data_IF_398601915744
#
_entry.id   IF_398601915744
#
_cell.length_a   1.000
_cell.length_b   1.000
_cell.length_c   1.000
_cell.angle_alpha   90.00
_cell.angle_beta   90.00
_cell.angle_gamma   90.00
#
_symmetry.space_group_name_H-M   'P 1'
#
loop_
_entity.id
_entity.type
_entity.pdbx_description
1 polymer ?
#
# COMPACT_ATOMS: atom_id res chain seq x y z
N UNK A 1 -43.59 23.66 -13.08
CA UNK A 1 -42.04 23.02 -14.24
C UNK A 1 -40.94 23.95 -14.30
N UNK A 2 -40.76 25.15 -13.18
CA UNK A 2 -39.47 25.78 -12.89
C UNK A 2 -38.04 24.88 -11.85
N UNK A 3 -38.85 24.30 -11.33
CA UNK A 3 -38.45 23.16 -10.70
C UNK A 3 -36.87 22.04 -11.20
N UNK A 4 -37.84 21.98 -12.30
CA UNK A 4 -37.20 20.47 -13.45
C UNK A 4 -36.09 21.61 -14.25
N UNK A 5 -36.22 22.61 -14.56
CA UNK A 5 -35.57 23.50 -15.33
C UNK A 5 -34.15 23.66 -14.52
N UNK A 6 -34.39 23.72 -13.35
CA UNK A 6 -33.35 23.97 -12.61
C UNK A 6 -32.21 23.48 -12.35
N UNK A 7 -33.13 22.00 -11.90
CA UNK A 7 -32.62 20.32 -12.34
C UNK A 7 -31.31 20.49 -13.01
N UNK A 8 -31.86 20.58 -14.11
CA UNK A 8 -31.50 20.59 -15.48
C UNK A 8 -29.84 21.06 -15.72
N UNK A 9 -29.90 22.37 -15.66
CA UNK A 9 -29.03 23.51 -15.54
C UNK A 9 -27.75 22.98 -14.25
N UNK A 10 -28.00 22.66 -13.39
CA UNK A 10 -27.30 21.95 -12.34
C UNK A 10 -26.08 20.69 -12.84
N UNK A 11 -27.40 19.91 -13.41
CA UNK A 11 -26.60 18.47 -13.91
C UNK A 11 -25.64 18.99 -14.69
N UNK A 12 -25.94 19.94 -15.58
CA UNK A 12 -25.10 19.91 -16.77
C UNK A 12 -23.75 20.61 -16.54
N UNK A 13 -23.94 21.81 -15.22
CA UNK A 13 -22.75 22.28 -14.74
C UNK A 13 -22.06 21.19 -14.07
N UNK A 14 -22.44 20.32 -13.32
CA UNK A 14 -22.04 19.30 -12.86
C UNK A 14 -20.98 18.61 -13.33
N UNK A 15 -21.58 17.65 -14.35
CA UNK A 15 -21.16 17.12 -15.46
C UNK A 15 -19.85 17.85 -15.94
N UNK A 16 -19.87 19.21 -16.19
CA UNK A 16 -18.87 19.88 -16.98
C UNK A 16 -17.70 19.74 -15.92
N UNK A 17 -17.93 20.62 -14.81
CA UNK A 17 -16.92 20.39 -13.34
C UNK A 17 -16.62 19.16 -12.95
N UNK A 18 -17.00 18.14 -13.53
CA UNK A 18 -16.22 16.87 -13.58
C UNK A 18 -15.49 16.72 -14.49
N UNK A 19 -15.66 16.95 -15.37
CA UNK A 19 -14.66 17.06 -16.85
C UNK A 19 -13.43 17.84 -16.29
N UNK A 20 -13.27 18.70 -16.06
CA UNK A 20 -12.52 20.01 -15.26
C UNK A 20 -11.86 19.22 -14.69
N UNK A 21 -12.14 18.37 -13.57
CA UNK A 21 -11.24 18.09 -12.58
C UNK A 21 -10.46 16.68 -13.10
N UNK A 22 -11.06 16.14 -14.27
CA UNK A 22 -10.24 15.19 -14.53
C UNK A 22 -9.31 15.25 -15.86
N UNK A 23 -10.03 16.37 -16.70
CA UNK A 23 -8.74 16.81 -17.04
C UNK A 23 -7.63 17.69 -16.57
N UNK A 24 -7.52 18.03 -15.20
CA UNK A 24 -6.52 18.65 -14.34
C UNK A 24 -5.90 17.24 -14.23
N UNK A 25 -6.37 16.45 -13.40
CA UNK A 25 -5.77 15.10 -12.85
C UNK A 25 -4.61 14.42 -13.59
N UNK A 26 -5.26 14.81 -14.98
CA UNK A 26 -4.33 13.93 -16.43
C UNK A 26 -3.46 15.18 -16.40
N UNK A 27 -3.45 15.63 -16.71
CA UNK A 27 -1.98 17.46 -16.57
C UNK A 27 -1.20 16.83 -15.73
N UNK A 28 -1.76 16.91 -14.53
CA UNK A 28 -1.29 16.69 -13.00
C UNK A 28 -0.19 15.30 -13.57
N UNK A 29 -0.76 14.53 -14.24
CA UNK A 29 -0.40 12.96 -13.92
C UNK A 29 0.83 12.93 -15.16
N UNK A 30 0.77 13.78 -16.27
CA UNK A 30 1.64 13.91 -17.42
C UNK A 30 2.73 14.68 -16.66
N UNK A 31 2.61 15.91 -16.02
CA UNK A 31 3.38 16.74 -15.13
C UNK A 31 4.83 15.83 -14.30
N UNK A 32 3.58 15.04 -13.47
CA UNK A 32 4.13 13.68 -12.16
C UNK A 32 5.34 12.77 -13.26
N UNK A 33 4.83 12.39 -14.31
CA UNK A 33 5.28 11.49 -15.45
C UNK A 33 7.41 11.68 -15.13
N UNK A 34 7.48 13.61 -15.40
CA UNK A 34 8.78 13.30 -15.56
C UNK A 34 9.75 13.59 -14.25
N UNK A 35 9.05 13.06 -13.11
CA UNK A 35 9.70 12.80 -12.12
C UNK A 35 10.15 11.63 -12.46
N UNK A 36 11.55 10.70 -12.36
CA UNK A 36 12.30 10.10 -12.50
C UNK A 36 11.77 9.05 -10.88
N UNK A 37 10.54 8.77 -10.79
CA UNK A 37 10.14 7.81 -9.63
C UNK A 37 10.21 6.38 -10.43
N UNK A 38 11.38 5.89 -9.18
CA UNK A 38 12.07 4.70 -9.50
C UNK A 38 11.69 3.27 -9.66
N UNK A 39 10.18 3.47 -10.02
CA UNK A 39 9.05 2.16 -10.06
C UNK A 39 8.32 2.36 -11.13
N UNK A 40 8.01 1.34 -11.17
CA UNK A 40 6.30 0.61 -12.22
C UNK A 40 5.44 1.59 -12.19
N UNK A 41 5.38 2.43 -10.89
CA UNK A 41 4.51 3.27 -10.74
C UNK A 41 3.81 4.18 -11.42
N UNK A 42 4.42 4.50 -13.05
CA UNK A 42 4.07 5.07 -14.05
C UNK A 42 3.28 4.40 -14.75
N UNK A 43 3.18 2.83 -15.02
CA UNK A 43 2.23 1.91 -15.49
C UNK A 43 1.32 1.85 -14.93
N UNK A 44 1.34 1.98 -13.53
CA UNK A 44 -0.08 1.58 -12.51
C UNK A 44 -0.77 2.72 -12.54
N UNK A 45 -0.34 3.93 -12.37
CA UNK A 45 -1.26 5.27 -12.62
C UNK A 45 -1.89 5.36 -13.62
N UNK A 46 -1.00 4.77 -15.05
CA UNK A 46 -1.88 4.80 -15.91
C UNK A 46 -2.47 3.94 -16.26
N UNK A 47 -2.48 2.92 -15.87
CA UNK A 47 -4.19 1.72 -15.95
C UNK A 47 -5.21 2.47 -14.79
N UNK A 48 -4.88 3.21 -13.83
CA UNK A 48 -5.81 3.66 -12.84
C UNK A 48 -6.23 4.59 -13.78
N UNK A 49 -6.18 5.39 -13.93
CA UNK A 49 -6.02 6.84 -15.25
C UNK A 49 -6.92 6.24 -16.39
N UNK A 50 -6.47 5.11 -16.95
CA UNK A 50 -7.48 4.77 -17.99
C UNK A 50 -9.26 4.00 -17.23
N UNK A 51 -8.86 3.29 -16.67
CA UNK A 51 -9.68 2.85 -15.94
C UNK A 51 -11.33 3.88 -15.41
N UNK A 52 -10.11 4.95 -14.86
CA UNK A 52 -11.10 6.12 -14.15
C UNK A 52 -11.93 7.00 -15.25
N UNK A 53 -11.27 6.74 -16.54
CA UNK A 53 -11.69 7.77 -17.87
C UNK A 53 -12.75 6.72 -18.72
N UNK A 54 -12.78 5.40 -18.47
CA UNK A 54 -13.73 4.60 -18.80
C UNK A 54 -14.99 4.86 -18.35
N UNK A 55 -14.78 4.86 -17.09
CA UNK A 55 -15.98 4.98 -15.65
C UNK A 55 -16.83 6.27 -16.14
N UNK A 56 -15.43 7.32 -16.22
CA UNK A 56 -16.08 8.86 -16.64
C UNK A 56 -16.89 8.70 -18.06
N UNK A 57 -16.41 8.11 -18.80
CA UNK A 57 -17.42 8.09 -20.10
C UNK A 57 -18.62 7.43 -19.63
N UNK A 58 -18.76 6.29 -18.92
CA UNK A 58 -19.78 5.43 -18.28
C UNK A 58 -21.27 6.53 -17.61
N UNK A 59 -20.22 7.28 -16.69
CA UNK A 59 -21.04 8.40 -16.13
C UNK A 59 -21.75 9.25 -17.31
N UNK A 60 -21.35 9.83 -17.55
CA UNK A 60 -21.19 10.34 -18.45
C UNK A 60 -22.31 10.20 -19.51
N UNK A 61 -22.50 8.77 -20.37
CA UNK A 61 -23.24 8.12 -21.32
C UNK A 61 -25.15 8.15 -20.17
N UNK A 62 -24.59 7.47 -18.86
CA UNK A 62 -25.97 7.55 -17.99
C UNK A 62 -26.58 9.38 -17.94
N UNK A 63 -25.80 10.25 -17.59
CA UNK A 63 -26.17 11.48 -17.53
C UNK A 63 -26.83 11.74 -18.57
N UNK A 64 -26.40 11.87 -19.89
CA UNK A 64 -26.78 12.61 -20.87
C UNK A 64 -28.45 11.26 -21.32
N UNK A 65 -28.20 10.27 -21.05
CA UNK A 65 -29.43 9.58 -21.17
C UNK A 65 -30.66 9.60 -20.29
N UNK A 66 -31.56 10.90 -20.67
CA UNK A 66 -32.12 11.71 -19.93
C UNK A 66 -33.47 10.49 -19.29
N UNK A 67 -33.68 9.63 -19.08
CA UNK A 67 -34.79 8.69 -19.12
C UNK A 67 -34.81 8.88 -17.66
N UNK A 68 -35.65 9.10 -16.89
CA UNK A 68 -35.95 9.27 -15.45
C UNK A 68 -34.93 8.07 -14.32
N UNK A 69 -33.79 7.52 -14.87
CA UNK A 69 -33.17 6.91 -13.75
C UNK A 69 -33.63 6.82 -12.60
N UNK A 70 -34.58 7.85 -11.64
CA UNK A 70 -34.60 8.06 -10.27
C UNK A 70 -36.27 7.06 -10.23
N UNK A 71 -36.73 6.48 -11.35
CA UNK A 71 -37.68 6.02 -11.60
C UNK A 71 -37.81 4.09 -11.94
N UNK A 72 -36.41 3.79 -12.54
CA UNK A 72 -36.45 2.59 -12.88
C UNK A 72 -35.36 2.21 -11.65
N UNK A 73 -35.76 1.14 -10.63
CA UNK A 73 -34.48 0.60 -10.13
C UNK A 73 -33.57 -0.42 -10.31
N UNK A 74 -33.98 -1.07 -11.61
CA UNK A 74 -32.74 -1.36 -12.33
C UNK A 74 -31.45 -0.97 -12.53
N UNK A 75 -32.00 0.54 -13.13
CA UNK A 75 -30.57 1.71 -13.70
C UNK A 75 -30.02 1.84 -12.40
N UNK A 76 -30.76 2.34 -11.21
CA UNK A 76 -30.20 2.94 -10.04
C UNK A 76 -29.13 1.17 -9.42
N UNK A 77 -29.49 0.37 -9.52
CA UNK A 77 -28.87 -1.16 -8.76
C UNK A 77 -27.47 -1.13 -10.10
N UNK A 78 -27.68 -0.91 -11.14
CA UNK A 78 -26.57 -1.58 -12.17
C UNK A 78 -25.43 -0.32 -12.02
N UNK A 79 -25.79 1.13 -11.71
CA UNK A 79 -24.87 1.70 -11.52
C UNK A 79 -24.24 2.04 -10.11
N UNK A 80 -24.71 1.67 -9.22
CA UNK A 80 -24.19 0.92 -7.84
C UNK A 80 -23.40 -0.08 -8.10
N UNK A 81 -23.89 -0.88 -8.45
CA UNK A 81 -22.74 -2.12 -8.70
C UNK A 81 -21.52 -2.05 -9.86
N UNK A 82 -21.68 -1.08 -10.73
CA UNK A 82 -20.56 -0.43 -11.67
C UNK A 82 -19.47 0.11 -10.84
N UNK A 83 -20.22 0.65 -9.95
CA UNK A 83 -19.39 2.02 -8.82
C UNK A 83 -18.52 1.12 -8.07
N UNK A 84 -19.31 0.18 -6.76
CA UNK A 84 -18.78 -0.98 -6.42
C UNK A 84 -17.35 -1.99 -7.01
N UNK A 85 -17.80 -2.61 -8.94
CA UNK A 85 -16.90 -3.39 -9.32
C UNK A 85 -15.58 -2.15 -9.19
N UNK A 86 -15.79 -1.38 -9.94
CA UNK A 86 -14.92 -0.51 -10.18
C UNK A 86 -14.10 0.56 -8.89
N UNK A 87 -14.37 0.43 -7.85
CA UNK A 87 -13.86 0.68 -6.90
C UNK A 87 -13.00 -0.37 -6.11
N UNK A 88 -13.67 -1.49 -6.12
CA UNK A 88 -12.68 -3.05 -5.40
C UNK A 88 -11.52 -3.19 -7.14
N UNK A 89 -11.75 -3.21 -8.38
CA UNK A 89 -11.27 -3.01 -8.89
C UNK A 89 -9.66 -1.93 -8.85
N UNK A 90 -10.23 -0.73 -8.52
CA UNK A 90 -9.00 -0.44 -8.49
C UNK A 90 -7.65 -0.49 -7.27
N UNK A 91 -8.73 -1.36 -6.32
CA UNK A 91 -7.89 -1.70 -4.56
C UNK A 91 -7.23 -2.48 -5.31
N UNK A 92 -7.59 -3.50 -6.07
CA UNK A 92 -7.35 -5.14 -6.51
C UNK A 92 -6.35 -4.51 -7.32
N UNK A 93 -5.83 -3.51 -8.39
CA UNK A 93 -4.91 -3.00 -9.58
C UNK A 93 -3.92 -2.79 -8.41
N UNK A 94 -4.39 -1.89 -6.93
CA UNK A 94 -3.20 -1.30 -6.36
C UNK A 94 -2.26 -2.07 -5.66
N UNK A 95 -3.02 -3.04 -4.98
CA UNK A 95 -2.83 -4.31 -4.24
C UNK A 95 -2.18 -5.47 -4.94
N UNK A 96 -2.77 -5.78 -6.15
CA UNK A 96 -1.80 -6.85 -6.38
C UNK A 96 -0.33 -6.95 -6.55
N UNK A 97 0.13 -6.43 -7.32
CA UNK A 97 1.42 -6.25 -7.51
C UNK A 97 2.13 -6.55 -5.45
N UNK A 98 2.17 -5.57 -5.05
CA UNK A 98 2.58 -5.76 -3.66
C UNK A 98 2.42 -7.26 -2.97
N UNK A 99 1.19 -7.74 -2.99
CA UNK A 99 0.90 -8.62 -2.33
C UNK A 99 1.07 -10.05 -3.49
N UNK A 100 0.83 -10.23 -4.34
CA UNK A 100 1.58 -11.57 -5.16
C UNK A 100 3.48 -11.42 -5.07
N UNK A 101 4.31 -9.98 -4.59
CA UNK A 101 5.60 -10.52 -4.75
C UNK A 101 5.77 -10.41 -3.17
N UNK A 102 4.99 -10.33 -2.35
CA UNK A 102 5.33 -10.80 -1.15
C UNK A 102 4.74 -12.02 -0.79
N UNK A 103 3.90 -12.29 -1.01
CA UNK A 103 3.58 -13.98 -1.10
C UNK A 103 4.56 -15.13 -1.64
N UNK A 104 4.67 -15.16 -3.20
CA UNK A 104 5.74 -15.48 -4.06
C UNK A 104 7.15 -15.29 -3.87
N UNK A 105 7.47 -14.10 -3.44
CA UNK A 105 8.93 -14.10 -3.65
C UNK A 105 9.22 -12.60 -2.41
N UNK A 106 9.06 -13.43 -0.87
CA UNK A 106 8.96 -12.17 0.17
C UNK A 106 10.23 -12.08 0.48
N UNK A 107 11.35 -13.19 0.02
CA UNK A 107 12.90 -12.66 0.60
C UNK A 107 13.57 -11.72 -0.17
N UNK A 108 13.44 -11.89 -1.58
CA UNK A 108 13.67 -10.62 -2.50
C UNK A 108 13.18 -9.70 -2.67
N UNK A 109 11.98 -9.58 -2.07
CA UNK A 109 11.47 -8.39 -1.88
C UNK A 109 11.63 -7.23 -0.57
N UNK A 110 11.55 -8.26 0.29
CA UNK A 110 12.60 -7.43 1.18
C UNK A 110 13.38 -6.91 1.44
N UNK A 111 14.52 -7.34 1.20
CA UNK A 111 15.71 -7.08 0.06
C UNK A 111 15.60 -5.96 -0.52
N UNK A 112 14.94 -5.97 -1.36
CA UNK A 112 14.39 -4.63 -2.97
C UNK A 112 13.87 -3.74 -2.11
N UNK A 113 12.81 -3.94 -1.25
CA UNK A 113 12.75 -2.92 -0.10
C UNK A 113 13.43 -2.30 0.78
N UNK A 114 14.11 -3.07 1.41
CA UNK A 114 14.86 -2.21 2.35
C UNK A 114 15.86 -1.20 1.71
N UNK A 115 16.85 -2.42 0.78
CA UNK A 115 17.57 -1.01 0.04
C UNK A 115 17.17 -0.03 -0.40
N UNK A 116 15.61 -0.11 -1.38
CA UNK A 116 14.83 1.59 -2.05
C UNK A 116 14.49 2.12 -0.83
N UNK A 117 14.54 1.81 0.44
CA UNK A 117 13.72 2.71 1.84
C UNK A 117 15.31 3.31 2.60
N UNK A 118 16.08 2.79 2.40
CA UNK A 118 17.61 3.59 2.21
C UNK A 118 18.33 4.10 1.49
N UNK A 119 17.80 4.23 0.05
CA UNK A 119 18.40 5.31 -0.85
C UNK A 119 16.91 6.22 -0.61
N UNK A 120 15.51 6.13 -0.78
CA UNK A 120 14.95 7.61 -0.37
C UNK A 120 15.13 8.09 0.82
N UNK A 121 14.85 7.54 2.05
CA UNK A 121 14.67 8.30 3.32
C UNK A 121 16.13 8.92 3.59
N UNK A 122 17.55 8.03 3.59
CA UNK A 122 18.81 8.93 4.03
C UNK A 122 19.32 9.84 3.32
N UNK A 123 19.08 9.83 2.32
CA UNK A 123 19.86 10.60 1.04
C UNK A 123 19.19 11.77 1.57
N UNK A 124 18.21 12.28 1.26
CA UNK A 124 17.04 13.66 1.46
C UNK A 124 17.21 14.07 2.29
N UNK A 125 16.89 13.72 3.45
CA UNK A 125 16.75 14.06 5.47
C UNK A 125 17.75 14.22 5.94
N UNK A 126 18.70 13.25 5.66
CA UNK A 126 20.28 13.31 6.38
C UNK A 126 21.19 14.28 6.16
N UNK A 127 21.36 14.51 4.62
CA UNK A 127 22.44 15.47 3.81
C UNK A 127 23.50 14.63 3.95
N UNK A 128 23.62 13.48 3.88
CA UNK A 128 24.53 12.23 3.78
C UNK A 128 25.31 12.47 1.98
N UNK A 129 24.88 13.09 1.50
CA UNK A 129 26.18 13.92 0.46
C UNK A 129 27.35 13.94 0.99
N UNK A 130 28.34 12.98 0.75
CA UNK A 130 29.87 13.14 1.30
C UNK A 130 30.61 12.00 1.33
N UNK A 131 30.13 11.14 2.36
CA UNK A 131 30.82 10.13 2.66
C UNK A 131 30.54 8.57 2.59
N UNK A 132 29.67 8.22 1.71
CA UNK A 132 29.51 6.74 1.86
C UNK A 132 30.26 5.77 1.02
N UNK A 133 31.10 6.53 0.54
CA UNK A 133 32.70 5.66 -0.49
C UNK A 133 33.44 5.42 0.46
N UNK A 134 33.63 6.54 1.25
CA UNK A 134 34.22 6.24 2.54
C UNK A 134 33.78 4.93 3.75
N UNK A 135 32.62 5.09 4.07
CA UNK A 135 31.99 3.69 5.10
C UNK A 135 31.83 2.55 4.00
N UNK A 136 31.86 2.55 3.14
CA UNK A 136 31.55 1.35 2.30
C UNK A 136 33.03 0.82 2.47
N UNK A 137 34.28 1.50 1.87
CA UNK A 137 35.94 1.02 1.63
C UNK A 137 36.09 0.94 3.03
N UNK A 138 35.58 1.49 4.33
CA UNK A 138 36.03 1.61 5.64
C UNK A 138 35.39 -0.15 6.09
N UNK A 139 34.00 -0.44 5.22
CA UNK A 139 33.23 -1.63 6.07
C UNK A 139 34.00 -2.70 5.55
N UNK A 140 34.60 -2.50 4.13
CA UNK A 140 35.31 -3.95 3.42
C UNK A 140 36.81 -3.82 4.13
N UNK A 141 37.31 -2.52 4.88
CA UNK A 141 38.73 -2.84 5.22
C UNK A 141 37.95 -3.77 6.77
N UNK A 142 37.12 -3.37 7.16
CA UNK A 142 36.88 -3.92 8.31
C UNK A 142 36.42 -5.43 7.91
N UNK A 143 35.76 -5.79 7.29
CA UNK A 143 35.56 -7.83 6.86
C UNK A 143 36.98 -8.20 6.48
N UNK A 144 37.85 -7.34 5.88
CA UNK A 144 39.10 -7.59 5.57
C UNK A 144 40.28 -7.83 6.79
N UNK A 145 39.49 -7.08 7.81
CA UNK A 145 40.05 -7.07 9.10
C UNK A 145 39.94 -8.56 9.99
N UNK A 146 38.65 -8.83 10.02
CA UNK A 146 38.00 -10.01 10.84
C UNK A 146 38.42 -10.99 10.00
N UNK A 147 38.19 -11.31 8.92
CA UNK A 147 38.98 -12.29 8.69
C UNK A 147 40.31 -12.54 8.91
N UNK A 148 41.45 -11.99 8.83
CA UNK A 148 42.60 -12.70 9.88
C UNK A 148 42.55 -12.49 11.15
N UNK A 149 41.97 -12.27 11.56
CA UNK A 149 42.05 -12.67 13.37
C UNK A 149 41.50 -13.95 13.74
N UNK A 150 40.51 -14.25 12.27
CA UNK A 150 39.92 -15.77 12.68
C UNK A 150 40.56 -17.05 11.69
N UNK A 151 41.61 -16.50 11.21
CA UNK A 151 42.50 -17.22 10.59
C UNK A 151 43.64 -17.18 11.67
N UNK A 152 43.74 -16.75 12.69
CA UNK A 152 44.83 -16.44 13.34
C UNK A 152 44.05 -17.43 14.91
N UNK A 153 42.79 -17.58 15.42
CA UNK A 153 42.39 -18.46 16.10
C UNK A 153 42.17 -19.73 15.67
N UNK A 154 42.03 -19.87 14.34
CA UNK A 154 41.79 -21.22 13.55
C UNK A 154 43.29 -22.01 13.86
N UNK A 155 44.24 -21.34 13.97
CA UNK A 155 46.13 -22.28 14.25
C UNK A 155 45.56 -22.55 15.75
N UNK A 156 45.15 -21.94 16.81
CA UNK A 156 45.13 -22.15 18.17
C UNK A 156 43.52 -23.34 18.62
N UNK A 157 42.88 -22.91 17.22
CA UNK A 157 41.56 -23.69 17.83
C UNK A 157 41.84 -25.77 17.54
N UNK A 158 42.69 -25.57 16.87
CA UNK A 158 43.04 -27.24 16.67
C UNK A 158 43.75 -28.03 18.32
N UNK A 159 43.94 -27.04 19.30
CA UNK A 159 44.05 -27.49 20.33
C UNK A 159 43.52 -27.82 21.57
N UNK A 160 42.03 -27.23 21.15
CA UNK A 160 40.74 -26.67 22.12
C UNK A 160 39.72 -28.05 21.97
N UNK A 161 39.72 -28.51 20.82
CA UNK A 161 38.58 -29.15 20.03
C UNK A 161 38.66 -30.71 20.22
N UNK A 162 39.31 -31.04 21.03
CA UNK A 162 39.48 -32.44 21.61
C UNK A 162 38.73 -32.60 22.66
N UNK A 163 38.30 -31.51 23.57
CA UNK A 163 37.41 -31.47 24.49
C UNK A 163 36.01 -31.32 24.71
N UNK A 164 35.70 -30.80 23.52
CA UNK A 164 34.19 -30.44 23.41
C UNK A 164 32.92 -31.40 22.68
N UNK A 165 33.89 -31.98 22.17
CA UNK A 165 32.95 -33.36 21.05
C UNK A 165 32.40 -34.33 22.06
N UNK A 166 32.38 -34.62 23.42
CA UNK A 166 31.60 -35.42 24.20
C UNK A 166 30.41 -34.74 25.53
N UNK A 167 30.36 -33.75 25.14
CA UNK A 167 29.01 -33.36 25.54
C UNK A 167 27.81 -32.96 24.96
N UNK A 168 27.65 -32.48 23.49
CA UNK A 168 26.30 -32.23 22.99
C UNK A 168 25.21 -33.82 22.38
N UNK A 169 25.38 -34.76 23.30
CA UNK A 169 24.44 -35.93 23.01
C UNK A 169 23.18 -35.48 23.85
N UNK A 170 22.90 -34.37 24.47
CA UNK A 170 21.88 -34.22 25.70
C UNK A 170 20.79 -33.03 26.14
N UNK A 171 21.40 -32.48 24.55
CA UNK A 171 20.18 -31.28 24.74
C UNK A 171 19.64 -30.93 23.81
N UNK A 172 18.90 -31.55 23.38
CA UNK A 172 18.03 -31.45 22.41
C UNK A 172 16.13 -31.47 22.40
N UNK A 173 16.16 -31.43 23.94
CA UNK A 173 14.68 -31.56 24.22
C UNK A 173 14.33 -30.04 25.02
N UNK A 174 14.68 -28.97 24.42
CA UNK A 174 14.61 -27.36 24.78
C UNK A 174 13.52 -26.99 23.59
N UNK A 175 13.20 -27.10 22.78
CA UNK A 175 12.45 -26.54 21.93
C UNK A 175 10.48 -26.54 21.48
N UNK A 176 10.09 -27.42 22.63
CA UNK A 176 8.63 -27.45 22.46
C UNK A 176 7.71 -27.14 23.38
N UNK A 177 8.55 -26.16 24.57
CA UNK A 177 7.70 -25.70 25.08
C UNK A 177 7.20 -24.16 25.32
N UNK A 178 7.76 -23.17 24.07
CA UNK A 178 7.49 -21.62 23.72
C UNK A 178 6.12 -21.57 22.83
N UNK A 179 5.49 -22.72 22.31
CA UNK A 179 3.89 -22.78 21.64
C UNK A 179 2.81 -22.04 22.46
N UNK A 180 3.16 -22.21 23.53
CA UNK A 180 1.45 -21.69 24.60
C UNK A 180 1.74 -20.27 25.35
N UNK A 181 2.71 -18.92 24.98
CA UNK A 181 2.22 -18.03 25.77
C UNK A 181 2.24 -16.85 24.96
N UNK A 182 1.26 -16.48 24.36
CA UNK A 182 1.06 -15.40 23.47
C UNK A 182 -0.54 -15.70 23.03
N UNK A 183 -1.46 -15.53 24.03
CA UNK A 183 -2.45 -15.12 24.01
C UNK A 183 -2.62 -13.78 24.01
N UNK A 184 -3.03 -12.77 22.88
CA UNK A 184 -3.07 -11.16 23.31
C UNK A 184 -5.04 -11.15 23.82
N UNK A 185 -4.78 -11.22 25.11
CA UNK A 185 -6.33 -10.42 25.83
C UNK A 185 -7.08 -9.63 24.92
N UNK A 186 -7.77 -10.46 24.98
CA UNK A 186 -9.03 -9.89 23.88
C UNK A 186 -10.27 -8.93 25.29
N UNK A 187 -9.55 -7.56 25.56
CA UNK A 187 -10.60 -6.59 25.92
C UNK A 187 -11.83 -6.38 25.31
N UNK A 188 -13.11 -7.08 25.99
CA UNK A 188 -13.69 -6.63 25.56
C UNK A 188 -14.80 -5.15 26.16
N UNK A 189 -14.76 -4.64 25.22
CA UNK A 189 -15.44 -3.23 25.20
C UNK A 189 -16.60 -3.32 25.15
N UNK A 190 -17.36 -4.09 25.73
CA UNK A 190 -19.15 -4.41 25.62
C UNK A 190 -18.82 -3.00 26.14
N UNK A 191 -20.89 -2.11 26.20
CA UNK A 191 -21.32 -1.60 26.90
C UNK A 191 -20.54 -0.01 26.65
N UNK A 192 -21.50 1.26 26.10
CA UNK A 192 -21.99 2.40 26.26
C UNK A 192 -22.61 2.54 25.62
N UNK A 193 -23.85 2.02 24.80
CA UNK A 193 -24.69 2.78 23.74
C UNK A 193 -26.21 3.00 24.51
N UNK A 194 -25.80 4.59 24.72
CA UNK A 194 -26.94 5.43 25.19
C UNK A 194 -27.79 5.62 24.31
N UNK A 195 -29.15 4.95 24.43
CA UNK A 195 -30.35 5.79 23.95
C UNK A 195 -30.19 7.05 24.55
N UNK A 196 -30.86 7.78 23.53
CA UNK A 196 -31.23 9.05 23.69
C UNK A 196 -32.28 9.23 22.08
N UNK A 197 -33.66 8.51 21.99
CA UNK A 197 -34.84 9.51 22.26
C UNK A 197 -34.78 10.97 21.19
N UNK A 198 -35.54 10.25 20.05
CA UNK A 198 -36.91 10.40 19.78
C UNK A 198 -37.18 11.77 20.70
N UNK A 199 -37.36 13.10 19.78
CA UNK A 199 -38.03 14.20 19.81
C UNK A 199 -38.10 14.51 18.42
N UNK A 200 -39.73 14.13 17.71
CA UNK A 200 -39.97 14.13 16.53
C UNK A 200 -41.08 15.70 17.02
N UNK A 201 -40.56 16.78 16.71
CA UNK A 201 -41.57 17.91 17.10
C UNK A 201 -42.06 18.15 15.63
N UNK A 202 -42.55 18.21 14.85
CA UNK A 202 -44.06 18.67 14.60
C UNK A 202 -44.14 19.83 14.74
N UNK A 203 -43.50 21.00 14.11
CA UNK A 203 -44.08 22.24 13.66
C UNK A 203 -44.58 22.53 11.90
N UNK A 204 -46.04 22.50 11.76
CA UNK A 204 -46.35 23.67 10.67
C UNK A 204 -45.41 24.05 9.53
#
# INVERSE_FOLDING_TARGET
MELCLHARAYHICSLVLQWLIWVFVVVFMWLVRNIQASFNEVRESLLIAVIALIFLVQNTVFGVMDRPVASSKHARNAITWTDFICANLTVWVILAYPVFQSIFYRKSYLRHWRAKLMDEGFKREYGIAGNFQAVEATMCIAEASTHKTDLSKSKNSWAFQDIYENQEVEHNDIYTLEASLSEPHRRNHQDTFGSLESNSHTLL
#
